data_IF_892058168212
#
_entry.id   IF_892058168212
#
_cell.length_a   1.000
_cell.length_b   1.000
_cell.length_c   1.000
_cell.angle_alpha   90.00
_cell.angle_beta   90.00
_cell.angle_gamma   90.00
#
_symmetry.space_group_name_H-M   'P 1'
#
loop_
_entity.id
_entity.type
_entity.pdbx_description
1 polymer ?
#
# COMPACT_ATOMS: atom_id res chain seq x y z
N UNK A 1 3.85 11.09 22.22
CA UNK A 1 4.30 9.64 21.42
C UNK A 1 2.80 8.84 21.04
N UNK A 2 3.27 8.18 19.88
CA UNK A 2 2.14 7.24 19.00
C UNK A 2 2.23 6.12 20.44
N UNK A 3 0.49 5.48 20.01
CA UNK A 3 0.34 4.20 20.96
C UNK A 3 -0.03 3.39 19.98
N UNK A 4 -0.29 3.41 18.99
CA UNK A 4 -0.38 2.41 17.65
C UNK A 4 0.24 3.33 15.90
N UNK A 5 1.01 2.70 15.53
CA UNK A 5 1.15 3.13 14.09
C UNK A 5 0.57 1.98 12.98
N UNK A 6 -0.05 2.37 12.21
CA UNK A 6 -0.83 1.77 11.00
C UNK A 6 -0.19 2.07 9.64
N UNK A 7 0.49 1.11 8.77
CA UNK A 7 1.06 1.54 7.85
C UNK A 7 0.20 0.67 6.43
N UNK A 8 -0.06 1.62 5.43
CA UNK A 8 -0.88 1.18 4.33
C UNK A 8 0.27 0.95 3.70
N UNK A 9 -0.06 -0.29 3.23
CA UNK A 9 0.62 -1.16 1.68
C UNK A 9 -0.15 -1.26 0.54
N UNK A 10 1.17 -0.88 -0.33
CA UNK A 10 0.40 -1.23 -1.90
C UNK A 10 1.19 -2.73 -2.03
N UNK A 11 0.68 -3.50 -3.00
CA UNK A 11 0.67 -4.91 -2.84
C UNK A 11 -0.29 -4.99 -4.43
N UNK A 12 0.26 -6.08 -4.90
CA UNK A 12 -0.59 -6.30 -5.94
C UNK A 12 -0.08 -8.45 -6.20
N UNK A 13 -0.93 -9.29 -6.95
CA UNK A 13 -0.94 -10.52 -7.75
C UNK A 13 -1.03 -9.94 -9.10
N UNK A 14 0.10 -10.20 -9.55
CA UNK A 14 0.18 -10.67 -11.15
C UNK A 14 0.12 -11.65 -11.84
N UNK A 15 -1.14 -12.19 -12.18
CA UNK A 15 -1.33 -13.50 -13.19
C UNK A 15 -0.38 -13.09 -14.78
N UNK A 16 -0.53 -12.51 -15.47
CA UNK A 16 -0.15 -12.54 -16.40
C UNK A 16 0.43 -11.42 -16.50
N UNK A 17 2.26 -10.34 -17.14
CA UNK A 17 1.99 -9.71 -17.44
C UNK A 17 1.96 -9.35 -18.87
N UNK A 18 1.39 -7.84 -18.43
CA UNK A 18 0.55 -7.10 -19.08
C UNK A 18 0.75 -5.24 -19.06
N UNK A 19 0.45 -4.99 -19.79
CA UNK A 19 0.50 -3.42 -20.09
C UNK A 19 -0.36 -2.66 -18.96
N UNK A 20 -0.36 -1.24 -18.83
CA UNK A 20 -0.46 -0.82 -17.79
C UNK A 20 -2.72 -1.01 -18.69
N UNK A 21 -2.79 -0.58 -19.92
CA UNK A 21 -4.43 -0.65 -20.49
C UNK A 21 -4.80 -2.07 -20.28
N UNK A 22 -3.92 -2.82 -20.31
CA UNK A 22 -4.70 -4.26 -20.22
C UNK A 22 -4.85 -4.86 -18.33
N UNK A 23 -5.31 -4.34 -17.47
CA UNK A 23 -5.35 -4.34 -16.19
C UNK A 23 -7.11 -4.90 -16.11
N UNK A 24 -7.26 -6.16 -15.77
CA UNK A 24 -8.19 -6.80 -15.54
C UNK A 24 -8.22 -7.66 -14.79
N UNK A 25 -9.72 -8.22 -14.13
CA UNK A 25 -9.57 -9.29 -12.75
C UNK A 25 -8.85 -10.61 -13.33
N UNK A 26 -8.42 -10.95 -14.48
CA UNK A 26 -8.16 -12.11 -15.04
C UNK A 26 -6.43 -11.97 -15.04
N UNK A 27 -6.27 -10.44 -15.10
CA UNK A 27 -4.72 -10.49 -15.57
C UNK A 27 -3.97 -10.07 -14.63
N UNK A 28 -4.74 -9.40 -13.04
CA UNK A 28 -3.89 -8.52 -12.01
C UNK A 28 -4.82 -8.49 -10.80
N UNK A 29 -4.50 -8.84 -9.84
CA UNK A 29 -4.96 -7.71 -8.28
C UNK A 29 -4.52 -6.96 -7.85
N UNK A 30 -5.11 -5.29 -7.88
CA UNK A 30 -4.34 -4.06 -7.71
C UNK A 30 -4.68 -4.12 -6.00
N UNK A 31 -3.69 -4.15 -4.74
CA UNK A 31 -4.04 -3.73 -3.78
C UNK A 31 -3.50 -2.53 -3.27
N UNK A 32 -3.59 -1.45 -3.49
CA UNK A 32 -2.92 0.39 -3.56
C UNK A 32 -4.10 1.21 -3.25
N UNK A 33 -3.66 1.62 -2.10
CA UNK A 33 -4.52 3.09 -1.78
C UNK A 33 -4.87 3.75 -2.97
N UNK A 34 -5.69 4.65 -3.29
CA UNK A 34 -6.12 5.51 -4.18
C UNK A 34 -5.37 6.81 -3.87
N UNK A 35 -4.40 6.90 -3.90
CA UNK A 35 -3.44 8.07 -4.47
C UNK A 35 -2.89 9.11 -5.29
N UNK A 36 -3.30 8.52 -6.56
CA UNK A 36 -3.13 9.17 -7.95
C UNK A 36 -1.48 8.20 -8.59
N UNK A 37 -1.95 7.11 -7.97
CA UNK A 37 -0.23 6.15 -9.05
C UNK A 37 -1.01 5.62 -10.20
N UNK A 38 0.23 5.08 -11.25
CA UNK A 38 -0.31 4.71 -12.47
C UNK A 38 -0.90 3.15 -11.83
N UNK A 39 -1.18 2.56 -10.66
CA UNK A 39 -1.67 1.31 -10.20
C UNK A 39 -2.69 1.87 -9.02
N UNK A 40 -3.33 3.03 -9.36
CA UNK A 40 -4.73 3.18 -8.37
C UNK A 40 -5.58 2.21 -9.56
N UNK A 41 -6.67 1.12 -8.80
CA UNK A 41 -7.49 1.03 -9.69
C UNK A 41 -8.42 1.30 -9.93
N UNK A 42 -9.65 1.03 -10.88
CA UNK A 42 -10.69 2.04 -11.34
C UNK A 42 -11.79 1.31 -10.51
N UNK A 43 -12.79 2.29 -9.81
CA UNK A 43 -14.07 2.29 -9.11
C UNK A 43 -14.55 1.53 -9.84
N UNK A 44 -15.42 0.89 -9.39
CA UNK A 44 -16.30 0.15 -9.92
C UNK A 44 -15.88 -0.67 -11.10
N UNK A 45 -14.36 -1.31 -11.41
CA UNK A 45 -13.91 -1.76 -12.45
C UNK A 45 -13.69 -3.33 -11.49
N UNK A 46 -14.57 -3.97 -12.13
CA UNK A 46 -13.86 -5.66 -11.48
C UNK A 46 -12.83 -6.30 -11.35
N UNK A 47 -11.80 -5.67 -11.27
CA UNK A 47 -10.65 -6.24 -11.68
C UNK A 47 -9.64 -5.49 -10.50
N UNK A 48 -10.34 -4.89 -9.93
CA UNK A 48 -8.73 -4.35 -9.11
C UNK A 48 -9.35 -3.77 -7.53
N UNK A 49 -9.45 -4.35 -6.57
CA UNK A 49 -9.88 -4.12 -5.09
C UNK A 49 -9.76 -2.46 -5.23
N UNK A 50 -10.22 -1.47 -5.53
CA UNK A 50 -10.28 0.30 -5.71
C UNK A 50 -9.98 0.46 -4.26
N UNK A 51 -8.97 1.44 -3.91
CA UNK A 51 -8.83 1.88 -2.34
C UNK A 51 -8.73 0.80 -1.45
N UNK A 52 -8.27 -0.02 -1.59
CA UNK A 52 -8.77 -1.38 -0.65
C UNK A 52 -7.00 -1.66 -0.28
N UNK A 53 -5.77 -1.10 -0.04
CA UNK A 53 -4.62 -1.33 0.45
C UNK A 53 -4.46 -2.71 1.96
N UNK A 54 -3.83 -3.36 1.81
CA UNK A 54 -3.73 -3.92 3.02
C UNK A 54 -3.36 -3.02 4.25
N UNK A 55 -3.48 -3.13 5.67
CA UNK A 55 -2.62 -2.53 6.81
C UNK A 55 -1.78 -3.49 7.46
N UNK A 56 -0.78 -3.24 8.18
CA UNK A 56 0.02 -3.70 9.09
C UNK A 56 -0.10 -2.38 10.36
N UNK A 57 -0.75 -2.97 11.16
CA UNK A 57 -0.89 -2.37 12.50
C UNK A 57 0.28 -2.34 13.68
N UNK A 58 1.47 -1.82 14.13
CA UNK A 58 1.86 -1.59 15.51
C UNK A 58 1.86 -1.77 16.64
N UNK A 59 0.77 -2.02 17.28
CA UNK A 59 0.19 -1.57 18.74
C UNK A 59 1.38 -1.72 19.68
N UNK A 60 1.43 -0.40 20.97
CA UNK A 60 2.39 -0.50 21.86
C UNK A 60 2.20 -1.60 23.11
N UNK A 61 2.59 -2.11 24.12
CA UNK A 61 2.27 -2.31 24.79
C UNK A 61 2.00 -1.80 26.26
N UNK A 62 1.09 -1.11 26.07
CA UNK A 62 1.38 0.15 27.14
C UNK A 62 1.43 -0.29 28.64
N UNK A 63 0.81 -1.74 28.79
CA UNK A 63 1.00 -2.17 30.47
C UNK A 63 1.56 -2.41 30.80
N UNK A 64 3.01 -2.88 29.94
CA UNK A 64 4.43 -3.07 30.60
C UNK A 64 5.22 -1.91 29.99
N UNK A 65 5.45 -1.23 28.61
CA UNK A 65 6.06 -0.84 28.91
C UNK A 65 5.27 1.25 28.33
N UNK A 66 4.94 2.08 29.57
CA UNK A 66 3.65 2.80 29.61
C UNK A 66 4.30 4.30 28.68
N UNK A 67 3.83 4.65 28.53
CA UNK A 67 4.37 6.66 28.10
C UNK A 67 5.15 7.24 29.10
N UNK A 68 6.17 8.01 28.98
CA UNK A 68 6.48 8.60 29.42
C UNK A 68 5.78 9.66 30.36
N UNK A 69 5.83 10.37 31.48
CA UNK A 69 5.09 11.69 31.84
C UNK A 69 4.89 12.74 30.93
N UNK A 70 6.05 13.00 30.28
CA UNK A 70 6.73 14.06 29.52
C UNK A 70 5.51 13.91 28.11
N UNK A 71 5.14 12.82 28.41
CA UNK A 71 4.25 12.08 26.55
C UNK A 71 2.98 12.54 26.97
N UNK A 72 2.41 13.09 28.16
CA UNK A 72 1.22 13.07 28.44
C UNK A 72 0.13 12.20 27.97
N UNK A 73 -1.19 12.10 27.36
CA UNK A 73 -1.96 10.94 26.98
C UNK A 73 -1.16 10.56 25.53
N UNK A 74 -0.15 10.98 25.12
CA UNK A 74 0.08 10.67 24.01
C UNK A 74 -0.85 11.32 22.61
N UNK A 75 -0.48 10.11 21.30
CA UNK A 75 -1.41 10.57 20.18
C UNK A 75 -1.76 8.68 19.81
N UNK A 76 -2.77 8.96 19.52
CA UNK A 76 -3.55 7.29 19.44
C UNK A 76 -3.68 6.73 18.23
N UNK A 77 -3.45 7.58 17.43
CA UNK A 77 -2.36 6.72 15.52
C UNK A 77 -2.00 7.36 15.18
N UNK A 78 -1.31 7.21 14.20
CA UNK A 78 -0.10 7.85 13.17
C UNK A 78 -0.47 6.86 12.43
N UNK A 79 -1.17 7.06 11.23
CA UNK A 79 -0.93 6.80 9.46
C UNK A 79 0.05 6.42 8.80
N UNK A 80 0.56 6.00 8.20
CA UNK A 80 1.62 6.06 7.03
C UNK A 80 1.17 5.58 6.25
N UNK A 81 1.19 6.27 4.92
CA UNK A 81 0.32 6.56 3.55
C UNK A 81 1.78 6.33 2.55
N UNK A 82 1.48 4.91 1.78
CA UNK A 82 2.48 6.01 0.33
C UNK A 82 1.74 6.92 -0.06
N UNK A 83 2.84 7.16 -0.98
CA UNK A 83 2.87 8.72 -1.92
C UNK A 83 2.08 7.82 -3.63
N UNK A 84 2.11 8.55 -4.66
CA UNK A 84 2.06 7.81 -5.73
C UNK A 84 3.26 7.72 -5.92
N UNK A 85 4.42 8.60 -6.03
CA UNK A 85 5.31 8.62 -6.99
C UNK A 85 6.72 7.10 -5.87
N UNK A 86 6.09 6.88 -4.61
CA UNK A 86 6.81 5.67 -4.15
C UNK A 86 5.78 4.19 -4.49
N UNK A 87 4.66 4.46 -4.53
CA UNK A 87 3.97 3.15 -5.44
C UNK A 87 4.64 3.03 -7.09
N UNK A 88 4.79 4.23 -7.61
CA UNK A 88 4.91 4.30 -9.22
C UNK A 88 6.76 3.53 -9.55
N UNK A 89 7.32 4.17 -8.44
CA UNK A 89 8.53 3.31 -8.40
C UNK A 89 8.90 2.32 -8.13
N UNK A 90 8.35 1.87 -6.82
CA UNK A 90 8.54 0.14 -6.28
C UNK A 90 7.81 -0.57 -6.72
N UNK A 91 6.96 -0.26 -7.15
CA UNK A 91 5.61 -1.96 -7.36
C UNK A 91 5.60 -2.22 -8.81
N UNK A 92 6.12 -1.84 -9.86
CA UNK A 92 6.73 -2.41 -10.97
C UNK A 92 8.14 -3.87 -10.82
N UNK A 93 7.15 -5.04 -11.68
CA UNK A 93 8.39 -5.67 -11.25
C UNK A 93 9.83 -5.93 -12.24
N UNK A 94 10.41 -6.11 -11.42
CA UNK A 94 11.60 -5.63 -12.12
C UNK A 94 12.69 -7.46 -12.42
N UNK A 95 13.11 -7.50 -13.09
CA UNK A 95 14.07 -8.78 -13.22
C UNK A 95 15.76 -8.10 -14.48
N UNK A 96 16.38 -8.61 -13.61
CA UNK A 96 17.94 -8.17 -13.92
C UNK A 96 17.87 -6.89 -13.95
N UNK A 97 17.50 -5.70 -12.88
CA UNK A 97 16.98 -4.41 -12.74
C UNK A 97 16.44 -3.74 -14.30
N UNK A 98 15.79 -4.70 -15.23
CA UNK A 98 15.13 -4.58 -16.34
C UNK A 98 13.46 -4.54 -15.92
N UNK A 99 12.59 -3.39 -15.74
CA UNK A 99 11.01 -3.58 -15.89
C UNK A 99 10.81 -4.60 -16.73
N UNK A 100 9.61 -5.27 -16.09
CA UNK A 100 8.94 -6.87 -17.22
C UNK A 100 7.59 -6.36 -16.84
N UNK A 101 7.08 -5.95 -15.85
CA UNK A 101 6.11 -5.16 -15.85
C UNK A 101 5.60 -4.36 -15.16
N UNK A 102 4.54 -2.98 -15.36
CA UNK A 102 4.19 -3.31 -16.51
C UNK A 102 4.81 -3.15 -17.35
N UNK A 103 4.19 -3.74 -18.79
CA UNK A 103 5.01 -3.44 -20.46
C UNK A 103 4.68 -2.50 -20.42
N UNK A 104 5.74 -1.59 -21.28
CA UNK A 104 5.41 -0.85 -22.42
C UNK A 104 4.65 -0.57 -23.52
#
# INVERSE_FOLDING_TARGET
>A
MCKKCTFCHSGCDVCTFTTLADFDSDTVSLWTPAVGSKFDGTPGGGHTTYDSPPFLTLARDLENNPLPESCGEGIEEVVVKPSAAQIDRDMPVRINGQQVWPQN
#
